data_IF_735775475320
#
_entry.id   IF_735775475320
#
_cell.length_a   1.000
_cell.length_b   1.000
_cell.length_c   1.000
_cell.angle_alpha   90.00
_cell.angle_beta   90.00
_cell.angle_gamma   90.00
#
_symmetry.space_group_name_H-M   'P 1'
#
loop_
_entity.id
_entity.type
_entity.pdbx_description
1 polymer ?
#
# COMPACT_ATOMS: atom_id res chain seq x y z
N UNK A 1 -19.26 5.01 4.43
CA UNK A 1 -18.61 4.01 4.25
C UNK A 1 -19.13 3.03 5.55
N UNK A 2 -19.09 2.17 4.90
CA UNK A 2 -19.84 0.91 5.98
C UNK A 2 -18.80 -0.01 6.29
N UNK A 3 -18.56 -0.27 7.58
CA UNK A 3 -17.31 -1.39 8.60
C UNK A 3 -17.82 -2.33 8.54
N UNK A 4 -17.11 -3.22 8.30
CA UNK A 4 -17.38 -5.07 8.81
C UNK A 4 -16.44 -6.18 9.54
N UNK A 5 -16.07 -6.70 10.04
CA UNK A 5 -15.67 -7.51 11.07
C UNK A 5 -15.81 -8.45 10.09
N UNK A 6 -14.83 -9.12 9.22
CA UNK A 6 -14.69 -10.65 8.32
C UNK A 6 -14.04 -11.35 9.06
N UNK A 7 -14.51 -12.48 9.57
CA UNK A 7 -14.08 -13.42 10.29
C UNK A 7 -13.43 -14.59 9.56
N UNK A 8 -12.33 -15.12 9.86
CA UNK A 8 -11.29 -16.49 9.03
C UNK A 8 -11.26 -17.22 9.43
N UNK A 9 -11.52 -18.24 8.60
CA UNK A 9 -11.57 -20.18 8.83
C UNK A 9 -10.31 -20.30 9.88
N UNK A 10 -9.64 -19.68 9.90
CA UNK A 10 -8.49 -19.34 11.11
C UNK A 10 -8.21 -18.84 12.02
N UNK A 11 -9.17 -18.16 12.25
CA UNK A 11 -9.96 -17.81 13.73
C UNK A 11 -9.51 -16.32 13.62
N UNK A 12 -8.83 -15.28 12.52
CA UNK A 12 -8.42 -14.33 12.73
C UNK A 12 -9.44 -13.28 11.88
N UNK A 13 -9.52 -12.12 12.22
CA UNK A 13 -10.56 -10.99 12.02
C UNK A 13 -9.70 -10.02 11.08
N UNK A 14 -10.30 -9.37 9.49
CA UNK A 14 -10.33 -8.79 8.89
C UNK A 14 -11.35 -7.32 9.17
N UNK A 15 -10.93 -6.18 9.49
CA UNK A 15 -11.86 -4.97 9.57
C UNK A 15 -11.31 -4.50 8.05
N UNK A 16 -12.81 -4.36 7.81
CA UNK A 16 -13.02 -4.12 6.07
C UNK A 16 -14.13 -2.86 5.96
N UNK A 17 -13.63 -2.03 4.92
CA UNK A 17 -14.34 -1.06 4.37
C UNK A 17 -15.16 -1.27 3.55
N UNK A 18 -16.47 -0.67 3.08
CA UNK A 18 -16.75 -0.63 1.80
C UNK A 18 -17.91 0.76 1.49
N UNK A 19 -17.61 1.63 0.53
CA UNK A 19 -18.10 2.25 0.01
C UNK A 19 -20.02 2.32 -0.18
N UNK A 20 -20.02 1.44 -1.01
CA UNK A 20 -21.52 0.87 -1.92
C UNK A 20 -21.81 -0.74 -1.57
N UNK A 21 -22.04 -0.99 -0.15
CA UNK A 21 -22.19 -2.63 -0.20
C UNK A 21 -23.22 -2.80 -1.53
N UNK A 22 -22.73 -3.69 -2.34
CA UNK A 22 -23.35 -4.64 -2.86
C UNK A 22 -24.02 -3.88 -4.26
N UNK A 23 -23.26 -2.43 -4.61
CA UNK A 23 -23.22 -1.95 -5.90
C UNK A 23 -22.58 -3.02 -6.65
N UNK A 24 -22.88 -3.24 -7.52
CA UNK A 24 -22.19 -4.54 -9.02
C UNK A 24 -21.97 -3.21 -9.98
N UNK A 25 -23.26 -1.92 -10.27
CA UNK A 25 -22.68 -1.17 -11.31
C UNK A 25 -21.53 -0.10 -10.95
N UNK A 26 -21.12 -0.14 -9.57
CA UNK A 26 -19.38 0.62 -9.82
C UNK A 26 -18.35 -0.27 -9.87
N UNK A 27 -17.34 0.03 -10.69
CA UNK A 27 -16.02 -0.19 -10.18
C UNK A 27 -15.53 -0.23 -8.98
N UNK A 28 -15.41 -1.70 -8.62
CA UNK A 28 -14.53 -1.86 -7.23
C UNK A 28 -13.02 -1.54 -7.21
N UNK A 29 -12.93 -0.64 -6.38
CA UNK A 29 -11.13 -0.29 -6.09
C UNK A 29 -10.78 -0.80 -5.29
N UNK A 30 -9.55 -1.35 -4.89
CA UNK A 30 -9.17 -1.95 -3.20
C UNK A 30 -7.97 -1.10 -2.90
N UNK A 31 -8.59 -0.35 -2.13
CA UNK A 31 -6.98 0.65 -1.63
C UNK A 31 -6.24 -0.40 -0.52
N UNK A 32 -5.56 -0.36 -1.04
CA UNK A 32 -4.04 -0.72 -0.38
C UNK A 32 -3.15 0.73 0.93
N UNK A 33 -3.33 0.28 2.07
CA UNK A 33 -2.88 1.44 2.91
C UNK A 33 -1.34 1.55 2.78
N UNK A 34 -0.62 2.66 3.30
CA UNK A 34 0.49 3.02 3.41
C UNK A 34 0.93 2.21 4.59
N UNK A 35 1.72 2.31 5.23
CA UNK A 35 2.87 1.56 6.44
C UNK A 35 3.59 3.31 7.53
N UNK A 36 3.15 3.17 8.83
CA UNK A 36 2.00 2.66 9.42
C UNK A 36 0.42 3.60 9.04
N UNK A 37 -0.70 2.83 8.30
CA UNK A 37 -1.98 3.20 8.37
C UNK A 37 -3.06 2.73 8.71
N UNK A 38 -4.05 2.91 8.60
CA UNK A 38 -5.76 1.96 8.73
C UNK A 38 -6.07 2.02 6.89
N UNK A 39 -6.55 1.16 7.06
CA UNK A 39 -6.99 0.26 5.43
C UNK A 39 -8.29 1.39 5.04
N UNK A 40 -8.57 2.25 5.94
CA UNK A 40 -10.02 2.99 5.26
C UNK A 40 -9.41 3.65 3.80
N UNK A 41 -10.01 3.66 3.19
CA UNK A 41 -10.01 4.43 1.51
C UNK A 41 -9.81 5.96 1.74
N UNK A 42 -9.34 6.37 0.91
CA UNK A 42 -8.78 7.64 0.69
C UNK A 42 -9.79 9.01 0.73
N UNK A 43 -10.28 9.52 1.66
CA UNK A 43 -11.27 10.69 1.75
C UNK A 43 -10.56 11.56 0.71
N UNK A 44 -9.89 11.75 0.29
CA UNK A 44 -9.10 12.85 -0.68
C UNK A 44 -9.71 12.50 -1.96
N UNK A 45 -10.24 11.32 -2.16
CA UNK A 45 -10.81 10.71 -3.55
C UNK A 45 -11.72 10.42 -3.75
N UNK A 46 -12.81 10.69 -2.26
CA UNK A 46 -14.34 10.58 -2.67
C UNK A 46 -15.32 11.23 -3.55
N UNK A 47 -14.76 12.97 -3.91
CA UNK A 47 -15.77 13.36 -4.80
C UNK A 47 -15.21 12.48 -6.10
N UNK A 48 -14.18 12.66 -6.51
CA UNK A 48 -13.35 11.94 -7.66
C UNK A 48 -14.09 10.36 -7.75
N UNK A 49 -14.02 10.22 -6.84
CA UNK A 49 -14.41 8.05 -6.95
C UNK A 49 -16.19 8.39 -6.94
N UNK A 50 -17.02 9.25 -7.04
CA UNK A 50 -18.26 9.41 -7.14
C UNK A 50 -18.87 9.76 -8.68
N UNK A 51 -18.09 10.86 -8.97
CA UNK A 51 -17.99 11.04 -10.56
C UNK A 51 -17.34 10.14 -10.58
N UNK A 52 -16.18 8.89 -11.19
CA UNK A 52 -15.94 8.01 -11.21
C UNK A 52 -16.72 6.45 -11.61
N UNK A 53 -18.19 7.06 -10.60
CA UNK A 53 -18.59 5.90 -10.44
C UNK A 53 -17.43 4.35 -9.44
N UNK A 54 -16.72 4.84 -8.47
CA UNK A 54 -16.23 3.79 -8.26
C UNK A 54 -16.88 3.40 -6.60
N UNK A 55 -16.64 2.23 -6.35
CA UNK A 55 -16.71 1.07 -5.22
C UNK A 55 -15.23 1.44 -3.99
N UNK A 56 -15.19 1.88 -3.45
CA UNK A 56 -13.77 1.96 -2.74
C UNK A 56 -14.26 0.77 -1.70
N UNK A 57 -13.17 0.05 -1.77
CA UNK A 57 -12.86 -1.25 -0.75
C UNK A 57 -11.49 -1.24 -0.34
N UNK A 58 -11.49 -1.09 1.31
CA UNK A 58 -10.35 -1.36 1.77
C UNK A 58 -10.43 -2.47 3.03
N UNK A 59 -9.19 -2.68 3.89
CA UNK A 59 -8.86 -3.46 4.83
C UNK A 59 -8.04 -3.25 5.31
N UNK A 60 -7.88 -3.30 6.85
CA UNK A 60 -6.78 -2.98 7.74
C UNK A 60 -5.75 -4.21 7.89
N UNK A 61 -4.72 -4.09 6.86
CA UNK A 61 -3.57 -5.56 6.83
C UNK A 61 -3.50 -5.82 8.42
N UNK A 62 -3.20 -7.30 8.32
CA UNK A 62 -3.30 -7.70 9.72
C UNK A 62 -2.34 -7.12 10.64
N UNK A 63 -2.65 -7.05 12.07
CA UNK A 63 -2.35 -5.80 12.83
C UNK A 63 -2.24 -4.75 13.09
N UNK A 64 -3.11 -3.93 12.20
CA UNK A 64 -3.21 -2.62 12.13
C UNK A 64 -5.01 -3.00 12.41
N UNK A 65 -5.84 -1.56 13.00
CA UNK A 65 -6.72 -1.55 13.33
C UNK A 65 -7.61 -2.50 13.95
N UNK A 66 -8.98 -2.81 13.56
CA UNK A 66 -9.36 -3.56 13.81
C UNK A 66 -9.25 -5.15 13.44
N UNK A 67 -7.80 -5.62 12.66
CA UNK A 67 -7.63 -6.69 12.19
C UNK A 67 -6.27 -7.44 13.46
N UNK A 68 -6.65 -8.59 13.20
CA UNK A 68 -5.66 -9.80 14.08
C UNK A 68 -4.45 -9.64 13.38
N UNK A 69 -3.47 -10.09 14.41
CA UNK A 69 -2.06 -9.82 13.48
C UNK A 69 -1.80 -11.16 13.14
N UNK A 70 -1.12 -11.29 11.77
CA UNK A 70 -0.62 -12.64 11.37
C UNK A 70 1.14 -12.32 11.26
N UNK A 71 1.72 -12.56 12.20
CA UNK A 71 3.25 -12.68 12.21
C UNK A 71 3.97 -13.20 11.23
N UNK A 72 5.41 -12.90 10.64
CA UNK A 72 5.95 -13.87 8.99
C UNK A 72 4.80 -13.59 7.73
N UNK A 73 3.72 -12.49 7.69
CA UNK A 73 2.75 -12.28 6.77
C UNK A 73 3.74 -12.41 5.42
N UNK A 74 3.26 -12.24 4.26
CA UNK A 74 4.28 -12.03 2.87
C UNK A 74 3.36 -10.96 2.09
N UNK A 75 3.81 -11.12 0.77
CA UNK A 75 3.19 -9.97 0.17
C UNK A 75 1.77 -10.90 -0.52
N UNK A 76 2.39 -12.19 -1.00
CA UNK A 76 1.39 -13.29 -1.30
C UNK A 76 0.23 -13.72 -0.15
N UNK A 77 0.66 -13.81 1.34
CA UNK A 77 -0.43 -14.08 2.33
C UNK A 77 -1.39 -12.92 2.27
N UNK A 78 -1.00 -11.86 1.86
CA UNK A 78 -2.12 -11.00 2.43
C UNK A 78 -2.73 -10.96 0.93
N UNK A 79 -2.11 -11.18 0.20
CA UNK A 79 -3.12 -11.36 -1.13
C UNK A 79 -4.27 -12.48 -1.43
N UNK A 80 -3.91 -13.55 -0.58
CA UNK A 80 -4.99 -14.70 0.04
C UNK A 80 -5.83 -13.53 1.01
N UNK A 81 -5.40 -12.44 1.89
CA UNK A 81 -6.53 -12.17 3.02
C UNK A 81 -7.31 -11.34 2.04
N UNK A 82 -6.64 -10.55 0.86
CA UNK A 82 -7.96 -9.73 0.24
C UNK A 82 -8.64 -10.69 -0.51
N UNK A 83 -8.13 -11.97 -1.54
CA UNK A 83 -9.00 -12.86 -2.05
C UNK A 83 -10.36 -13.19 -0.40
N UNK A 84 -10.57 -13.47 0.36
CA UNK A 84 -11.25 -13.28 1.32
C UNK A 84 -12.20 -12.34 1.65
N UNK A 85 -11.38 -10.98 1.21
CA UNK A 85 -12.30 -10.02 1.51
C UNK A 85 -13.42 -10.08 0.09
N UNK A 86 -12.97 -10.05 -0.74
CA UNK A 86 -13.47 -9.77 -1.90
C UNK A 86 -14.51 -10.72 -2.40
N UNK A 87 -13.98 -11.81 -2.33
CA UNK A 87 -15.25 -12.99 -2.74
C UNK A 87 -16.76 -12.86 -1.02
N UNK A 88 -16.26 -12.45 0.19
CA UNK A 88 -16.67 -11.81 0.78
C UNK A 88 -17.93 -10.72 0.58
N UNK A 89 -17.35 -9.95 -0.45
CA UNK A 89 -18.36 -8.63 -0.38
C UNK A 89 -18.93 -8.95 -2.03
N UNK A 90 -18.71 -10.18 -2.84
CA UNK A 90 -19.53 -10.55 -3.85
C UNK A 90 -18.40 -10.04 -5.20
N UNK A 91 -17.01 -9.67 -4.79
CA UNK A 91 -16.83 -8.74 -6.14
C UNK A 91 -15.78 -9.80 -7.00
N UNK A 92 -16.14 -9.73 -8.08
CA UNK A 92 -15.53 -10.85 -9.25
C UNK A 92 -14.48 -10.16 -9.53
N UNK A 93 -14.29 -9.04 -10.07
CA UNK A 93 -13.13 -8.74 -10.78
C UNK A 93 -13.07 -6.83 -10.11
N UNK A 94 -12.00 -5.99 -9.86
CA UNK A 94 -11.71 -4.70 -9.49
C UNK A 94 -10.19 -4.52 -9.65
N UNK A 95 -10.41 -3.29 -9.34
CA UNK A 95 -8.69 -2.55 -9.41
C UNK A 95 -7.92 -2.18 -8.06
N UNK A 96 -6.72 -2.12 -8.43
CA UNK A 96 -5.74 -1.57 -7.22
C UNK A 96 -5.13 -0.55 -6.88
N UNK A 97 -5.13 0.15 -6.00
CA UNK A 97 -5.09 1.15 -5.90
C UNK A 97 -3.92 1.12 -4.48
N UNK A 98 -2.30 1.73 -4.89
CA UNK A 98 -1.70 1.45 -3.38
C UNK A 98 -0.64 2.37 -3.39
N UNK A 99 -0.07 3.04 -1.94
CA UNK A 99 0.46 4.03 -1.22
C UNK A 99 1.50 3.38 -0.57
N UNK A 100 2.76 4.10 -0.69
CA UNK A 100 4.22 3.43 -0.09
C UNK A 100 3.89 1.86 -0.33
N UNK A 101 4.28 1.11 1.41
CA UNK A 101 4.24 -0.18 1.20
C UNK A 101 3.19 -0.77 0.70
N UNK A 102 1.52 0.29 0.96
CA UNK A 102 0.60 -0.50 0.12
C UNK A 102 0.50 -0.49 -1.41
N UNK A 103 1.62 0.28 -1.96
CA UNK A 103 1.85 -0.19 -3.73
C UNK A 103 2.23 -1.36 -4.13
N UNK A 104 3.05 -2.08 -2.71
CA UNK A 104 3.66 -3.03 -2.67
C UNK A 104 2.94 -4.20 -2.53
N UNK A 105 2.22 -3.99 -1.68
CA UNK A 105 1.16 -5.13 -1.43
C UNK A 105 -0.23 -5.19 -2.34
N UNK A 106 -0.20 -3.95 -3.37
CA UNK A 106 -1.66 -4.33 -4.42
C UNK A 106 -0.46 -4.97 -5.85
N UNK A 107 0.67 -4.89 -5.72
CA UNK A 107 1.49 -5.57 -6.89
C UNK A 107 1.96 -6.83 -6.49
N UNK A 108 1.72 -7.41 -5.46
CA UNK A 108 1.73 -8.82 -4.47
C UNK A 108 0.40 -8.87 -4.86
N UNK A 109 -0.32 -8.40 -4.73
CA UNK A 109 -1.73 -8.96 -5.01
C UNK A 109 -2.24 -9.47 -6.66
N UNK A 110 -2.27 -8.21 -7.61
CA UNK A 110 -1.96 -8.43 -8.87
C UNK A 110 -0.98 -9.46 -9.77
N UNK A 111 -0.17 -10.07 -8.60
CA UNK A 111 0.82 -10.96 -9.15
C UNK A 111 -0.05 -12.75 -8.94
N UNK A 112 -0.60 -12.32 -7.49
CA UNK A 112 -1.54 -14.11 -7.09
C UNK A 112 -3.06 -13.88 -7.73
N UNK A 113 -3.49 -12.73 -8.29
CA UNK A 113 -5.14 -12.68 -7.96
C UNK A 113 -5.25 -12.66 -9.73
N UNK A 114 -4.13 -12.42 -10.64
CA UNK A 114 -4.13 -12.57 -12.04
C UNK A 114 -4.90 -11.91 -12.50
N UNK A 115 -6.36 -12.75 -13.34
CA UNK A 115 -7.34 -12.04 -14.09
C UNK A 115 -8.32 -11.44 -13.69
N UNK A 116 -8.36 -11.73 -12.12
CA UNK A 116 -9.43 -10.81 -11.26
C UNK A 116 -9.03 -9.59 -11.28
N UNK A 117 -7.69 -8.87 -11.27
CA UNK A 117 -6.91 -7.59 -11.08
C UNK A 117 -7.29 -6.77 -12.79
N UNK A 118 -8.10 -5.69 -12.84
CA UNK A 118 -8.32 -5.08 -14.20
C UNK A 118 -6.99 -3.79 -14.32
N UNK A 119 -6.58 -3.24 -13.38
CA UNK A 119 -5.76 -2.52 -13.01
C UNK A 119 -4.79 -2.22 -11.95
N UNK A 120 -3.93 -1.57 -11.75
CA UNK A 120 -3.26 -1.20 -10.64
C UNK A 120 -2.24 0.38 -11.01
N UNK A 121 -2.45 1.05 -9.91
CA UNK A 121 -1.93 2.39 -9.79
C UNK A 121 -1.36 1.94 -8.46
N UNK A 122 -0.02 2.46 -8.66
CA UNK A 122 0.71 2.48 -7.01
C UNK A 122 1.61 3.69 -7.19
N UNK A 123 1.78 4.51 -6.06
CA UNK A 123 2.16 5.58 -5.04
C UNK A 123 3.46 5.79 -4.69
N UNK A 124 4.62 5.59 -4.74
CA UNK A 124 5.95 5.51 -3.89
C UNK A 124 6.44 3.74 -3.63
N UNK A 125 5.79 2.69 -4.09
CA UNK A 125 5.82 2.06 -4.30
C UNK A 125 7.35 1.22 -3.74
N UNK A 126 7.59 0.49 -2.72
CA UNK A 126 8.97 -0.29 -2.65
C UNK A 126 8.92 -1.38 -3.80
N UNK A 127 10.43 -1.98 -4.17
CA UNK A 127 10.47 -2.80 -4.68
C UNK A 127 10.93 -4.31 -4.16
N UNK A 128 11.01 -5.38 -4.57
CA UNK A 128 11.34 -6.60 -3.71
C UNK A 128 12.84 -6.36 -3.46
N UNK A 129 13.17 -6.94 -2.22
CA UNK A 129 14.25 -6.90 -1.76
C UNK A 129 15.73 -7.70 -2.00
N UNK A 130 15.42 -8.65 -3.17
CA UNK A 130 16.14 -9.28 -3.60
C UNK A 130 15.79 -8.71 -4.83
N UNK A 131 15.10 -7.91 -5.62
CA UNK A 131 15.76 -6.73 -6.30
C UNK A 131 17.19 -7.19 -7.43
N UNK A 132 17.59 -7.65 -8.63
CA UNK A 132 18.58 -7.96 -8.99
C UNK A 132 19.04 -6.29 -9.23
N UNK A 133 20.20 -5.99 -9.08
CA UNK A 133 20.62 -4.78 -9.24
C UNK A 133 20.37 -3.39 -9.15
N UNK A 134 19.33 -3.52 -8.05
CA UNK A 134 19.05 -2.24 -7.27
C UNK A 134 19.63 -1.87 -5.89
N UNK A 135 21.10 -0.93 -5.62
CA UNK A 135 20.98 -1.00 -4.52
C UNK A 135 19.61 -0.59 -3.56
N UNK A 136 19.61 -1.13 -2.67
CA UNK A 136 18.07 -1.27 -2.17
C UNK A 136 17.68 -0.33 -1.14
N UNK A 137 18.99 0.14 -0.64
CA UNK A 137 19.15 0.56 0.59
C UNK A 137 19.52 2.10 0.04
N UNK A 138 19.90 2.50 -0.99
CA UNK A 138 20.41 3.77 -1.20
C UNK A 138 19.29 4.72 -1.57
N UNK A 139 19.67 6.23 -0.59
CA UNK A 139 19.15 7.50 -0.86
C UNK A 139 17.71 6.94 0.11
N UNK A 140 18.15 6.12 1.19
CA UNK A 140 16.82 6.27 2.10
C UNK A 140 17.85 7.21 3.11
N UNK A 141 16.33 7.69 3.98
CA UNK A 141 16.73 8.41 5.00
C UNK A 141 17.19 7.77 6.42
N UNK A 142 18.11 8.18 6.84
CA UNK A 142 18.71 7.34 8.25
C UNK A 142 17.28 6.68 9.08
N UNK A 143 16.41 7.22 9.74
CA UNK A 143 15.43 6.27 10.25
C UNK A 143 15.21 5.29 9.73
N UNK A 144 14.79 5.41 8.53
CA UNK A 144 13.94 4.31 7.75
C UNK A 144 14.92 3.50 7.10
N UNK A 145 16.54 3.35 7.08
CA UNK A 145 17.23 2.68 6.54
C UNK A 145 17.12 1.95 8.62
N UNK A 146 17.57 2.36 9.08
CA UNK A 146 17.73 1.49 10.44
C UNK A 146 16.33 0.66 10.44
N UNK A 147 15.26 1.51 10.52
CA UNK A 147 14.15 0.61 10.62
C UNK A 147 14.19 -0.90 9.91
N UNK A 148 14.08 -0.66 8.51
CA UNK A 148 14.27 -1.32 7.94
C UNK A 148 15.75 -2.34 7.92
N UNK A 149 16.34 -2.00 7.82
CA UNK A 149 17.85 -3.26 8.66
C UNK A 149 17.88 -3.95 9.83
N UNK A 150 16.58 -3.55 10.50
CA UNK A 150 16.31 -4.04 11.90
C UNK A 150 15.46 -4.94 11.61
N UNK A 151 14.47 -4.80 10.47
CA UNK A 151 13.61 -5.92 10.54
C UNK A 151 14.52 -6.93 8.99
N UNK A 152 15.43 -6.35 8.48
CA UNK A 152 16.02 -7.47 7.81
C UNK A 152 16.90 -8.23 8.58
N UNK A 153 17.36 -8.18 9.72
CA UNK A 153 18.25 -8.73 10.74
C UNK A 153 17.31 -9.80 11.92
N UNK A 154 15.28 -9.79 11.66
CA UNK A 154 14.73 -10.25 11.96
C UNK A 154 14.14 -10.02 12.95
N UNK A 155 12.51 -10.54 12.66
CA UNK A 155 11.16 -9.66 13.61
C UNK A 155 11.83 -9.18 15.13
N UNK A 156 12.26 -9.90 15.92
CA UNK A 156 13.07 -9.95 16.93
C UNK A 156 13.95 -8.52 17.31
N UNK A 157 14.75 -8.70 16.10
CA UNK A 157 15.49 -7.06 15.85
C UNK A 157 14.59 -6.24 15.56
N UNK A 158 13.45 -6.08 15.09
CA UNK A 158 12.83 -5.30 14.97
C UNK A 158 11.78 -5.38 15.75
N UNK A 159 11.26 -6.19 16.36
CA UNK A 159 10.78 -5.75 17.82
C UNK A 159 11.51 -4.38 18.81
N UNK A 160 12.63 -4.86 18.87
CA UNK A 160 13.80 -4.48 19.90
C UNK A 160 14.15 -2.55 19.17
N UNK A 161 14.11 -2.75 17.93
CA UNK A 161 13.93 -1.49 17.43
C UNK A 161 12.98 -0.62 17.70
N UNK A 162 11.88 -0.98 17.58
CA UNK A 162 10.88 -0.19 17.87
C UNK A 162 9.94 0.30 19.01
N UNK A 163 10.47 -0.98 20.04
CA UNK A 163 10.52 -0.90 21.50
C UNK A 163 11.87 0.49 22.03
N UNK A 164 12.49 0.80 21.81
CA UNK A 164 13.95 1.47 22.24
C UNK A 164 13.32 2.48 22.43
N UNK A 165 12.69 3.06 22.29
CA UNK A 165 12.42 4.71 22.31
C UNK A 165 12.83 5.73 21.01
N UNK A 166 13.86 4.98 20.05
CA UNK A 166 14.11 5.43 19.01
C UNK A 166 12.89 6.36 18.34
N UNK A 167 12.87 8.07 18.14
CA UNK A 167 12.20 8.22 17.00
C UNK A 167 12.06 8.12 15.94
N UNK A 168 11.41 7.90 14.82
CA UNK A 168 11.14 7.74 13.56
C UNK A 168 10.72 9.21 12.63
N UNK A 169 12.21 10.16 12.04
CA UNK A 169 11.56 10.99 11.50
C UNK A 169 11.41 11.10 10.25
N UNK A 170 10.82 10.91 9.39
CA UNK A 170 10.29 10.69 8.02
C UNK A 170 11.33 12.19 6.98
N UNK A 171 12.14 13.15 7.86
CA UNK A 171 12.08 13.63 6.78
C UNK A 171 11.68 14.43 5.04
N UNK A 172 10.28 15.01 5.84
CA UNK A 172 9.43 15.38 4.78
C UNK A 172 10.23 16.33 3.80
N UNK A 173 10.14 16.63 2.47
CA UNK A 173 10.13 17.82 1.91
C UNK A 173 9.45 18.60 2.08
N UNK A 174 9.71 19.94 1.89
CA UNK A 174 8.60 20.83 1.91
C UNK A 174 7.50 21.04 1.18
N UNK A 175 7.46 19.96 -0.02
CA UNK A 175 6.42 19.32 -0.74
C UNK A 175 5.41 18.62 0.25
N UNK A 176 6.32 17.81 0.83
CA UNK A 176 5.11 16.63 1.30
C UNK A 176 4.65 17.31 2.72
N UNK A 177 5.21 18.37 3.44
CA UNK A 177 4.80 18.70 4.44
C UNK A 177 3.36 19.87 3.91
N UNK A 178 4.14 20.26 2.64
CA UNK A 178 2.36 21.44 2.45
C UNK A 178 1.35 20.47 1.82
N UNK A 179 1.70 19.01 1.68
CA UNK A 179 0.03 18.46 1.82
C UNK A 179 -0.44 17.77 2.98
N UNK A 180 0.29 18.78 4.25
CA UNK A 180 -0.95 18.45 5.39
C UNK A 180 -1.36 19.61 5.24
N UNK A 181 -0.98 20.78 4.65
CA UNK A 181 -2.34 21.50 4.71
C UNK A 181 -3.28 21.75 3.61
N UNK A 182 -3.36 20.94 3.16
CA UNK A 182 -4.31 20.28 1.93
C UNK A 182 -5.47 19.02 2.37
N UNK A 183 -6.36 18.23 1.34
CA UNK A 183 -7.17 17.61 1.94
C UNK A 183 -6.21 16.58 2.33
N UNK A 184 -4.80 16.18 1.92
CA UNK A 184 -4.07 14.97 2.41
C UNK A 184 -3.64 15.11 3.63
N UNK A 185 -4.40 16.18 4.72
CA UNK A 185 -3.56 16.24 5.79
C UNK A 185 -4.81 15.06 6.74
N UNK A 186 -5.74 14.52 5.74
CA UNK A 186 -6.62 12.97 6.29
C UNK A 186 -5.32 12.04 6.73
N UNK A 187 -4.09 12.48 6.26
CA UNK A 187 -3.16 10.96 5.93
C UNK A 187 -3.02 11.22 8.14
N UNK A 188 -3.04 12.16 8.67
CA UNK A 188 -2.82 12.46 10.41
C UNK A 188 -3.85 11.61 10.75
N UNK A 189 -4.78 11.57 10.36
CA UNK A 189 -6.25 10.91 10.69
C UNK A 189 -5.86 9.51 11.31
N UNK A 190 -5.19 8.56 10.04
CA UNK A 190 -5.12 7.25 10.18
C UNK A 190 -3.92 7.08 10.18
N UNK A 191 -2.87 7.83 10.25
CA UNK A 191 -1.67 7.38 10.04
C UNK A 191 -0.94 7.33 11.79
N UNK A 192 -0.18 6.49 11.97
CA UNK A 192 0.92 6.70 13.40
C UNK A 192 0.30 5.65 14.18
N UNK A 193 0.38 6.09 15.21
CA UNK A 193 -0.27 5.51 16.74
C UNK A 193 -1.93 5.32 16.32
N UNK A 194 -2.62 6.39 15.89
CA UNK A 194 -3.57 5.69 15.35
C UNK A 194 -4.72 4.64 14.88
N UNK A 195 -3.27 3.83 13.51
CA UNK A 195 -3.29 2.41 13.34
C UNK A 195 -3.21 1.57 13.75
N UNK A 196 -2.13 1.78 15.04
CA UNK A 196 -1.43 1.00 15.83
C UNK A 196 -2.34 0.37 17.45
N UNK A 197 -3.41 0.53 17.34
CA UNK A 197 -4.10 0.60 18.86
C UNK A 197 -3.93 -0.44 19.55
N UNK A 198 -3.70 -1.57 19.27
CA UNK A 198 -3.53 -3.24 20.11
C UNK A 198 -1.44 -3.02 20.24
N UNK A 199 -0.98 -1.85 19.40
CA UNK A 199 0.50 -1.88 19.40
C UNK A 199 1.61 -2.28 17.63
N UNK A 200 2.68 -2.23 17.89
CA UNK A 200 3.39 -2.06 16.81
C UNK A 200 3.36 -2.86 15.75
N UNK A 201 2.67 -4.36 16.34
CA UNK A 201 2.74 -5.31 15.44
C UNK A 201 2.68 -5.55 13.80
N UNK A 202 1.33 -4.31 13.20
CA UNK A 202 1.42 -4.50 11.96
C UNK A 202 2.69 -3.58 11.22
N UNK A 203 2.90 -2.37 11.83
CA UNK A 203 4.53 -2.07 11.33
C UNK A 203 5.24 -3.05 11.00
N UNK A 204 5.76 -3.75 12.34
CA UNK A 204 6.87 -4.69 12.53
C UNK A 204 7.01 -5.57 11.59
N UNK A 205 5.52 -6.44 10.96
CA UNK A 205 5.09 -7.32 10.46
C UNK A 205 4.90 -6.65 9.08
N UNK A 206 4.84 -5.69 8.69
CA UNK A 206 5.09 -4.66 7.02
C UNK A 206 6.76 -5.04 7.01
N UNK A 207 7.42 -4.28 7.62
CA UNK A 207 8.92 -4.18 7.39
C UNK A 207 9.46 -5.49 7.26
N UNK A 208 9.17 -6.45 8.13
CA UNK A 208 9.44 -7.76 7.92
C UNK A 208 9.17 -8.36 6.46
N UNK A 209 7.83 -7.75 6.41
CA UNK A 209 7.52 -8.66 5.21
C UNK A 209 8.19 -8.04 3.66
N UNK A 210 8.57 -6.79 3.94
CA UNK A 210 9.64 -5.90 2.85
C UNK A 210 10.80 -6.56 2.55
N UNK A 211 11.67 -6.77 3.30
CA UNK A 211 12.60 -7.80 3.49
C UNK A 211 13.13 -9.13 3.02
N UNK A 212 11.79 -9.71 2.66
CA UNK A 212 11.97 -10.70 3.23
C UNK A 212 11.37 -11.26 1.10
N UNK A 213 11.33 -12.51 0.61
CA UNK A 213 10.59 -12.86 -0.35
C UNK A 213 9.22 -12.50 0.00
N UNK A 214 8.84 -11.64 -1.48
CA UNK A 214 7.30 -11.84 -1.59
C UNK A 214 6.24 -12.92 -1.61
N UNK A 215 6.87 -13.66 -2.15
CA UNK A 215 6.09 -15.22 -2.34
C UNK A 215 5.20 -15.02 -3.71
N UNK A 216 5.29 -14.14 -4.54
CA UNK A 216 4.94 -14.49 -5.56
C UNK A 216 5.78 -14.13 -6.77
N UNK A 217 5.45 -14.17 -7.99
CA UNK A 217 6.19 -13.42 -9.37
C UNK A 217 5.17 -12.40 -10.25
N UNK A 218 6.32 -11.26 -9.89
CA UNK A 218 5.93 -9.96 -10.17
C UNK A 218 5.98 -9.83 -11.68
N UNK A 219 6.36 -11.31 -12.21
CA UNK A 219 6.21 -11.24 -13.92
C UNK A 219 5.11 -11.54 -14.37
N UNK A 220 4.35 -12.30 -13.88
CA UNK A 220 2.91 -12.65 -13.72
C UNK A 220 1.79 -11.64 -13.39
N UNK A 221 1.81 -10.13 -13.44
CA UNK A 221 0.83 -9.51 -13.73
C UNK A 221 0.52 -8.89 -14.57
N UNK A 222 -0.03 -9.26 -15.48
CA UNK A 222 -0.55 -9.03 -16.29
C UNK A 222 -2.10 -7.20 -16.90
N UNK A 223 -2.16 -7.15 -15.91
CA UNK A 223 -2.90 -5.92 -15.57
C UNK A 223 -2.37 -5.07 -16.12
N UNK A 224 -2.56 -3.92 -16.33
CA UNK A 224 -2.00 -2.68 -16.85
C UNK A 224 -1.86 -2.31 -15.69
N UNK A 225 -0.35 -1.20 -15.17
CA UNK A 225 0.28 -1.04 -14.19
C UNK A 225 0.82 0.61 -14.05
N UNK A 226 0.05 1.36 -13.52
CA UNK A 226 0.91 2.90 -13.19
C UNK A 226 1.12 2.91 -12.31
N UNK A 227 2.59 3.01 -12.09
CA UNK A 227 3.67 3.50 -11.23
C UNK A 227 4.15 5.29 -10.92
N UNK A 228 3.24 5.65 -10.24
CA UNK A 228 3.74 6.93 -9.88
C UNK A 228 4.81 7.07 -8.76
N UNK A 229 5.62 8.17 -8.55
CA UNK A 229 7.13 7.94 -7.91
C UNK A 229 8.05 9.68 -7.96
N UNK A 230 7.55 10.45 -6.63
CA UNK A 230 8.40 11.83 -6.99
C UNK A 230 9.77 11.31 -6.57
N UNK A 231 10.71 12.45 -7.47
CA UNK A 231 12.44 12.36 -7.68
C UNK A 231 12.95 12.75 -6.41
N UNK A 232 12.40 13.12 -5.33
CA UNK A 232 12.81 13.56 -4.57
C UNK A 232 12.47 12.82 -3.15
N UNK A 233 12.01 11.37 -3.06
CA UNK A 233 11.37 10.87 -2.58
C UNK A 233 12.48 9.79 -1.60
N UNK A 234 12.81 10.48 -0.12
CA UNK A 234 13.83 9.63 0.69
C UNK A 234 13.49 8.59 1.77
N UNK A 235 12.01 8.44 1.66
CA UNK A 235 11.72 7.31 2.54
C UNK A 235 11.72 5.99 1.56
N UNK A 236 11.36 6.14 0.37
CA UNK A 236 11.01 5.10 -0.74
C UNK A 236 11.39 5.48 -1.94
N UNK A 237 12.93 5.71 -2.37
CA UNK A 237 13.80 6.63 -3.41
C UNK A 237 13.48 5.92 -4.71
N UNK A 238 13.32 6.76 -5.64
CA UNK A 238 12.30 6.75 -7.16
C UNK A 238 13.30 5.45 -8.02
N UNK A 239 14.61 5.29 -7.59
CA UNK A 239 15.35 4.46 -7.83
C UNK A 239 14.50 2.68 -8.11
N UNK A 240 13.68 2.83 -6.51
CA UNK A 240 12.42 2.01 -7.13
C UNK A 240 11.72 1.46 -7.92
N UNK A 241 11.19 2.72 -7.77
CA UNK A 241 10.19 2.83 -8.76
C UNK A 241 10.65 2.51 -10.61
N UNK A 242 11.77 2.64 -10.75
CA UNK A 242 12.26 2.98 -11.86
C UNK A 242 12.85 1.04 -12.15
N UNK A 243 13.03 0.28 -11.02
CA UNK A 243 13.58 -1.22 -11.14
C UNK A 243 12.04 -1.89 -11.24
N UNK A 244 10.92 -1.43 -10.79
CA UNK A 244 10.00 -2.19 -10.95
C UNK A 244 9.51 -1.86 -12.35
N UNK A 245 9.74 -0.46 -12.91
CA UNK A 245 8.90 -0.33 -14.30
C UNK A 245 9.61 -1.31 -15.53
N UNK A 246 11.06 -1.70 -15.19
CA UNK A 246 11.93 -2.28 -16.08
C UNK A 246 11.58 -3.60 -15.67
N UNK A 247 10.81 -4.29 -14.58
CA UNK A 247 10.85 -5.41 -14.69
C UNK A 247 9.63 -6.12 -14.66
N UNK A 248 8.50 -5.06 -14.43
CA UNK A 248 7.05 -5.01 -14.71
C UNK A 248 6.45 -5.33 -15.94
N UNK A 249 5.80 -6.11 -17.03
CA UNK A 249 5.49 -6.44 -18.40
C UNK A 249 4.51 -5.52 -18.62
N UNK A 250 3.61 -4.88 -17.70
CA UNK A 250 2.67 -3.95 -18.30
C UNK A 250 2.99 -2.60 -17.63
N UNK A 251 3.97 -2.25 -16.59
CA UNK A 251 4.01 -0.75 -15.76
C UNK A 251 4.39 0.47 -16.78
N UNK A 252 3.93 1.42 -16.36
CA UNK A 252 3.91 2.80 -16.91
C UNK A 252 4.51 3.31 -15.70
N UNK A 253 6.01 3.85 -15.75
CA UNK A 253 5.93 4.76 -15.01
C UNK A 253 6.08 6.50 -15.28
N UNK A 254 5.48 7.10 -14.47
CA UNK A 254 5.57 8.44 -13.93
C UNK A 254 6.35 9.27 -13.16
N UNK A 255 7.26 9.66 -13.04
CA UNK A 255 8.07 10.72 -12.28
C UNK A 255 7.80 11.56 -11.88
N UNK A 256 7.72 12.10 -10.71
CA UNK A 256 7.74 13.56 -11.10
C UNK A 256 8.72 14.33 -10.13
N UNK A 257 9.01 15.21 -10.79
CA UNK A 257 10.33 16.00 -10.25
C UNK A 257 10.12 16.80 -8.88
N UNK A 258 10.97 17.00 -8.13
CA UNK A 258 10.97 17.87 -6.91
C UNK A 258 10.00 17.12 -5.80
N UNK A 259 9.24 16.31 -6.39
CA UNK A 259 8.18 15.61 -5.53
C UNK A 259 8.94 14.65 -4.24
N UNK A 260 8.41 14.30 -3.11
CA UNK A 260 8.71 13.67 -2.33
C UNK A 260 7.63 12.43 -2.30
N UNK A 261 7.72 11.58 -0.87
CA UNK A 261 7.23 10.28 -0.68
C UNK A 261 5.64 10.88 -0.81
N UNK A 262 4.88 11.80 -0.09
CA UNK A 262 3.76 12.22 -0.21
C UNK A 262 3.22 12.83 -1.12
N UNK A 263 3.84 14.27 -1.24
CA UNK A 263 3.43 14.57 -2.07
C UNK A 263 2.88 14.45 -3.44
N UNK A 264 3.74 13.02 -3.77
CA UNK A 264 3.39 12.26 -4.91
C UNK A 264 1.92 11.76 -5.10
N UNK A 265 1.06 11.98 -4.30
CA UNK A 265 0.12 11.70 -3.53
C UNK A 265 -0.84 13.16 -4.27
N UNK A 266 -0.42 13.84 -4.68
CA UNK A 266 -1.25 15.17 -5.56
C UNK A 266 -1.82 14.62 -6.97
N UNK A 267 -0.97 13.31 -7.46
CA UNK A 267 -1.34 12.96 -8.53
C UNK A 267 -2.21 11.47 -8.39
N UNK A 268 -2.62 11.14 -7.58
CA UNK A 268 -3.79 9.79 -6.78
C UNK A 268 -4.82 10.45 -7.91
N UNK A 269 -5.72 11.22 -8.17
CA UNK A 269 -7.03 11.52 -9.06
C UNK A 269 -6.45 11.48 -9.99
N UNK A 270 -5.05 11.64 -10.34
CA UNK A 270 -5.37 11.38 -12.14
C UNK A 270 -5.01 9.66 -12.30
N UNK A 271 -4.37 9.18 -11.26
CA UNK A 271 -4.22 7.83 -11.04
C UNK A 271 -5.46 7.15 -11.13
N UNK A 272 -6.18 7.71 -10.33
CA UNK A 272 -8.22 6.96 -10.34
C UNK A 272 -8.28 7.35 -11.64
N UNK A 273 -8.46 8.47 -12.51
CA UNK A 273 -9.10 8.69 -13.87
C UNK A 273 -8.23 7.84 -14.65
N UNK A 274 -7.23 7.60 -14.64
CA UNK A 274 -6.81 6.43 -15.43
C UNK A 274 -6.86 5.03 -14.80
N UNK A 275 -6.87 4.88 -13.71
CA UNK A 275 -7.59 3.32 -13.70
C UNK A 275 -8.87 3.18 -14.33
N UNK A 276 -10.25 3.64 -14.00
CA UNK A 276 -11.10 3.96 -14.59
C UNK A 276 -11.44 3.87 -16.13
N UNK A 277 -9.67 4.45 -16.76
CA UNK A 277 -9.76 4.51 -18.51
C UNK A 277 -9.14 2.86 -19.12
N UNK A 278 -8.82 2.29 -18.07
CA UNK A 278 -8.24 1.02 -18.46
C UNK A 278 -9.48 -0.19 -17.98
N UNK A 279 -10.54 0.05 -17.57
CA UNK A 279 -11.08 -0.61 -16.83
C UNK A 279 -12.74 -0.72 -17.31
N UNK A 280 -12.76 0.42 -18.54
CA UNK A 280 -14.14 0.78 -19.05
C UNK A 280 -14.17 0.54 -20.53
#
# INVERSE_FOLDING_TARGET
>A
MDETDLRLADGRTLHVYDSAPGDDGRLAVVWHHGTPNLGVPPEPLFEAGEWLGIRWIGFDRPGYGGSTAAPGRTMASVAADLTRVVDALGVGSFALMGYSGGGSYALGAAAVLGERVEAVATFAAIAPYDADGLDWYDGMIPSGLASLRAAAAGRDAKVRHETSGVEYDPEFTAADLAMFDGPWGWLGSVAGDKSMPNGPDGLIDDDCSYVVPWGCDLAKITAPTLLAHGTDDGIIPSPHGQWLADHLPTAKLDLYPGLGHVSVLAHAESGLEWIREQTG
#
